data_IF_611558242263
#
_entry.id   IF_611558242263
#
_cell.length_a   1.000
_cell.length_b   1.000
_cell.length_c   1.000
_cell.angle_alpha   90.00
_cell.angle_beta   90.00
_cell.angle_gamma   90.00
#
_symmetry.space_group_name_H-M   'P 1'
#
loop_
_entity.id
_entity.type
_entity.pdbx_description
1 polymer ?
#
# COMPACT_ATOMS: atom_id res chain seq x y z
N UNK A 1 38.82 -9.56 31.19
CA UNK A 1 38.37 -9.22 29.61
C UNK A 1 36.93 -9.43 29.90
N UNK A 2 36.19 -8.42 29.48
CA UNK A 2 34.52 -7.91 29.59
C UNK A 2 34.41 -7.46 28.32
N UNK A 3 35.33 -6.44 27.73
CA UNK A 3 34.35 -5.63 26.87
C UNK A 3 34.11 -6.28 25.25
N UNK A 4 34.28 -7.41 25.22
CA UNK A 4 33.94 -8.26 23.85
C UNK A 4 32.59 -8.88 23.89
N UNK A 5 31.74 -9.01 25.19
CA UNK A 5 30.36 -9.39 24.91
C UNK A 5 29.63 -7.83 25.01
N UNK A 6 30.23 -6.68 25.51
CA UNK A 6 28.97 -5.68 25.53
C UNK A 6 29.14 -5.16 23.26
N UNK A 7 30.47 -5.19 23.03
CA UNK A 7 30.39 -4.54 21.39
C UNK A 7 29.27 -5.59 20.94
N UNK A 8 29.57 -7.35 21.11
CA UNK A 8 28.44 -8.21 20.35
C UNK A 8 27.52 -7.52 20.29
N UNK A 9 26.54 -6.99 21.45
CA UNK A 9 24.82 -6.88 21.48
C UNK A 9 25.23 -5.34 20.98
N UNK A 10 25.74 -4.74 20.90
CA UNK A 10 25.59 -3.18 20.17
C UNK A 10 25.52 -3.43 18.85
N UNK A 11 26.37 -4.31 17.87
CA UNK A 11 26.30 -4.68 17.04
C UNK A 11 25.26 -5.52 16.36
N UNK A 12 24.46 -6.33 17.28
CA UNK A 12 23.20 -7.19 17.06
C UNK A 12 21.99 -6.29 17.02
N UNK A 13 21.77 -5.24 17.95
CA UNK A 13 20.82 -3.88 18.07
C UNK A 13 21.16 -3.03 16.50
N UNK A 14 21.96 -2.88 16.10
CA UNK A 14 22.55 -1.68 14.86
C UNK A 14 21.77 -2.89 14.22
N UNK A 15 21.55 -3.84 13.81
CA UNK A 15 21.34 -4.48 12.81
C UNK A 15 20.14 -5.23 12.66
N UNK A 16 19.23 -5.12 13.86
CA UNK A 16 17.63 -5.19 14.18
C UNK A 16 17.31 -3.78 13.64
N UNK A 17 17.90 -3.16 13.80
CA UNK A 17 17.05 -1.10 13.90
C UNK A 17 16.95 -1.06 12.49
N UNK A 18 17.87 -1.53 11.48
CA UNK A 18 18.01 -1.18 10.37
C UNK A 18 17.52 -1.84 9.38
N UNK A 19 16.36 -2.82 10.10
CA UNK A 19 15.63 -3.50 9.13
C UNK A 19 14.40 -2.72 9.63
N UNK A 20 14.38 -2.38 10.90
CA UNK A 20 12.65 -1.45 11.17
C UNK A 20 12.54 -0.10 10.10
N UNK A 21 13.68 0.41 10.15
CA UNK A 21 13.84 1.57 9.18
C UNK A 21 13.28 1.64 7.57
N UNK A 22 13.00 0.57 6.64
CA UNK A 22 12.04 0.29 5.52
C UNK A 22 10.69 -0.13 5.90
N UNK A 23 10.48 -0.55 6.83
CA UNK A 23 9.11 -0.64 7.10
C UNK A 23 8.26 0.46 7.45
N UNK A 24 9.12 1.30 8.23
CA UNK A 24 8.57 2.33 8.63
C UNK A 24 8.85 3.88 7.84
N UNK A 25 9.82 3.82 7.09
CA UNK A 25 10.23 4.72 6.30
C UNK A 25 9.42 4.94 4.87
N UNK A 26 8.22 4.27 4.54
CA UNK A 26 7.45 4.17 3.70
C UNK A 26 8.02 3.64 2.28
N UNK A 27 8.50 2.79 2.57
CA UNK A 27 8.93 1.03 1.39
C UNK A 27 7.94 0.62 1.58
N UNK A 28 6.66 0.84 1.46
CA UNK A 28 5.54 1.01 0.47
C UNK A 28 5.39 1.77 -0.30
N UNK A 29 5.39 0.91 -1.12
CA UNK A 29 5.12 2.09 -2.33
C UNK A 29 3.56 2.50 -2.84
N UNK A 30 3.35 3.83 -3.05
CA UNK A 30 2.12 4.34 -2.85
C UNK A 30 1.01 3.30 -3.53
N UNK A 31 2.04 2.87 -5.04
CA UNK A 31 0.87 2.26 -5.66
C UNK A 31 0.22 1.09 -5.41
N UNK A 32 1.26 0.10 -4.56
CA UNK A 32 1.27 -1.02 -4.32
C UNK A 32 0.11 -0.99 -3.35
N UNK A 33 0.49 0.04 -2.40
CA UNK A 33 -1.00 0.26 -0.95
C UNK A 33 -2.37 0.70 -1.92
N UNK A 34 -2.35 1.65 -2.68
CA UNK A 34 -3.52 1.72 -3.59
C UNK A 34 -3.88 0.40 -4.34
N UNK A 35 -3.19 -0.40 -4.90
CA UNK A 35 -3.98 -1.24 -5.54
C UNK A 35 -4.10 -2.52 -4.24
N UNK A 36 -3.87 -2.77 -3.44
CA UNK A 36 -4.46 -3.62 -2.53
C UNK A 36 -5.21 -3.43 -1.47
N UNK A 37 -6.24 -2.06 -1.72
CA UNK A 37 -6.83 -1.31 -1.21
C UNK A 37 -7.96 -1.56 -2.04
N UNK A 38 -7.79 -1.12 -3.50
CA UNK A 38 -8.68 -0.97 -4.78
C UNK A 38 -9.00 -2.32 -5.01
N UNK A 39 -7.60 -3.66 -4.56
CA UNK A 39 -8.38 -5.11 -4.71
C UNK A 39 -9.19 -5.36 -3.28
N UNK A 40 -9.15 -4.81 -2.65
CA UNK A 40 -9.81 -5.52 -1.78
C UNK A 40 -11.56 -4.84 -1.45
N UNK A 41 -11.52 -3.70 -2.27
CA UNK A 41 -12.59 -2.84 -2.44
C UNK A 41 -13.56 -3.75 -3.21
N UNK A 42 -12.94 -4.19 -4.92
CA UNK A 42 -13.10 -4.77 -5.77
C UNK A 42 -13.77 -6.12 -5.83
N UNK A 43 -13.41 -6.64 -4.79
CA UNK A 43 -13.87 -7.93 -4.12
C UNK A 43 -15.12 -8.25 -4.58
N UNK A 44 -16.11 -7.27 -3.74
CA UNK A 44 -17.32 -7.08 -3.51
C UNK A 44 -18.18 -7.30 -5.21
N UNK A 45 -17.20 -6.92 -5.91
CA UNK A 45 -17.45 -6.32 -7.07
C UNK A 45 -17.28 -7.64 -8.26
N UNK A 46 -16.30 -8.54 -7.97
CA UNK A 46 -15.80 -9.82 -8.41
C UNK A 46 -17.61 -10.94 -9.51
N UNK A 47 -18.28 -10.97 -8.12
CA UNK A 47 -19.15 -11.38 -8.00
C UNK A 47 -20.59 -10.68 -8.78
N UNK A 48 -20.56 -9.25 -8.98
CA UNK A 48 -21.99 -8.78 -9.77
C UNK A 48 -21.52 -8.83 -11.02
N UNK A 49 -20.23 -8.50 -11.75
CA UNK A 49 -19.60 -7.95 -12.85
C UNK A 49 -19.08 -8.93 -13.39
N UNK A 50 -17.97 -9.82 -12.92
CA UNK A 50 -17.13 -10.77 -13.41
C UNK A 50 -15.86 -10.56 -13.35
N UNK A 51 -14.73 -11.92 -12.90
CA UNK A 51 -13.83 -11.06 -12.66
C UNK A 51 -12.28 -10.44 -13.18
N UNK A 52 -13.08 -10.23 -14.89
CA UNK A 52 -12.03 -9.42 -15.66
C UNK A 52 -12.76 -7.83 -15.97
N UNK A 53 -14.07 -8.06 -15.56
CA UNK A 53 -14.21 -6.73 -14.92
C UNK A 53 -14.15 -5.68 -13.87
N UNK A 54 -13.97 -6.69 -13.01
CA UNK A 54 -13.79 -6.17 -11.49
C UNK A 54 -12.29 -6.08 -11.47
N UNK A 55 -11.43 -6.66 -12.40
CA UNK A 55 -9.92 -6.33 -12.46
C UNK A 55 -9.50 -4.78 -13.45
N UNK A 56 -10.44 -4.83 -14.21
CA UNK A 56 -9.95 -3.47 -15.14
C UNK A 56 -10.42 -2.31 -14.44
N UNK A 57 -11.75 -2.57 -13.38
CA UNK A 57 -12.06 -1.79 -12.62
C UNK A 57 -10.90 -1.44 -11.54
N UNK A 58 -10.04 -2.41 -10.94
CA UNK A 58 -9.22 -2.39 -10.49
C UNK A 58 -7.96 -1.02 -10.41
N UNK A 59 -7.21 -0.96 -11.87
CA UNK A 59 -6.19 -0.29 -12.41
C UNK A 59 -6.74 0.67 -12.28
N UNK A 60 -8.19 0.85 -13.00
CA UNK A 60 -8.41 2.99 -12.81
C UNK A 60 -8.51 2.91 -11.26
N UNK A 61 -9.31 2.95 -10.73
CA UNK A 61 -9.28 3.04 -9.14
C UNK A 61 -7.61 3.07 -8.87
N UNK A 62 -6.94 2.14 -8.81
CA UNK A 62 -5.47 2.60 -8.55
C UNK A 62 -4.73 3.85 -9.09
N UNK A 63 -4.77 3.85 -10.11
CA UNK A 63 -4.62 5.08 -10.76
C UNK A 63 -4.64 6.50 -10.53
N UNK A 64 -6.03 6.52 -10.15
CA UNK A 64 -6.66 7.86 -9.44
C UNK A 64 -6.32 7.84 -7.92
N UNK A 65 -6.19 6.44 -6.91
CA UNK A 65 -5.98 6.54 -5.72
C UNK A 65 -4.35 7.25 -5.02
N UNK A 66 -3.63 6.95 -6.12
CA UNK A 66 -2.15 7.33 -6.52
C UNK A 66 -2.26 8.66 -6.97
N UNK A 67 -3.26 9.27 -7.82
CA UNK A 67 -2.83 10.93 -7.94
C UNK A 67 -3.55 11.26 -6.88
N UNK A 68 -4.39 10.80 -6.55
CA UNK A 68 -5.27 11.79 -4.94
C UNK A 68 -4.22 11.83 -4.07
N UNK A 69 -3.49 10.82 -3.54
CA UNK A 69 -2.57 10.63 -2.65
C UNK A 69 -1.55 11.41 -3.07
N UNK A 70 -0.90 11.35 -3.93
CA UNK A 70 0.25 11.96 -4.28
C UNK A 70 -0.11 13.82 -4.40
N UNK A 71 -1.25 14.11 -5.19
CA UNK A 71 -1.90 15.56 -5.05
C UNK A 71 -1.91 16.39 -3.55
N UNK A 72 -2.24 15.04 -2.15
CA UNK A 72 -2.55 15.89 -1.39
C UNK A 72 -1.58 15.20 0.18
N UNK A 73 -0.33 15.03 -0.96
CA UNK A 73 0.81 14.39 0.08
C UNK A 73 0.88 13.41 1.21
N UNK A 74 0.16 12.19 0.16
CA UNK A 74 -0.26 10.64 1.49
C UNK A 74 0.39 9.93 0.97
N UNK A 75 1.22 8.89 1.47
CA UNK A 75 2.28 8.09 1.67
C UNK A 75 0.97 6.53 1.52
N UNK A 76 1.88 5.66 1.27
CA UNK A 76 0.93 4.44 1.51
C UNK A 76 0.66 3.67 2.38
N UNK A 77 1.02 4.76 3.73
CA UNK A 77 0.45 4.38 4.82
C UNK A 77 -0.51 4.76 4.97
N UNK A 78 -0.85 5.73 4.83
CA UNK A 78 -1.98 6.61 5.07
C UNK A 78 -3.17 5.78 4.13
N UNK A 79 -2.63 5.54 2.79
CA UNK A 79 -3.89 4.97 1.66
C UNK A 79 -4.21 3.83 2.68
N UNK A 80 -3.21 2.33 3.22
CA UNK A 80 -3.39 1.23 4.04
C UNK A 80 -4.69 2.07 5.08
N UNK A 81 -3.97 2.67 5.99
CA UNK A 81 -4.62 3.36 7.09
C UNK A 81 -6.36 3.41 7.21
N UNK A 82 -6.24 4.68 5.99
CA UNK A 82 -7.75 4.93 6.00
C UNK A 82 -8.78 4.64 4.47
N UNK A 83 -8.19 3.31 4.31
CA UNK A 83 -8.43 2.47 3.15
C UNK A 83 -9.06 3.61 2.64
N UNK A 84 -8.68 4.34 1.74
CA UNK A 84 -8.49 5.64 1.00
C UNK A 84 -8.65 5.56 -0.30
N UNK A 85 -9.11 4.29 -1.19
CA UNK A 85 -8.78 3.74 -2.39
C UNK A 85 -9.97 3.65 -3.27
N UNK A 86 -10.91 4.41 -2.23
CA UNK A 86 -12.26 3.94 -2.95
C UNK A 86 -13.14 5.44 -3.30
N UNK A 87 -12.89 5.32 -4.34
CA UNK A 87 -13.66 6.69 -5.08
C UNK A 87 -14.47 6.02 -6.45
N UNK A 88 -15.55 6.59 -6.20
CA UNK A 88 -16.56 5.88 -7.36
C UNK A 88 -17.08 4.55 -7.94
N UNK A 89 -18.50 4.36 -8.63
CA UNK A 89 -19.14 3.53 -9.31
C UNK A 89 -17.53 2.39 -10.04
N UNK A 90 -18.30 1.53 -9.84
CA UNK A 90 -16.83 0.60 -11.11
C UNK A 90 -17.60 0.63 -12.37
N UNK A 91 -18.85 1.05 -13.14
CA UNK A 91 -19.13 1.36 -13.78
C UNK A 91 -18.55 2.40 -14.67
N UNK A 92 -17.85 3.83 -13.87
CA UNK A 92 -17.11 5.01 -13.88
C UNK A 92 -15.45 4.67 -14.94
N UNK A 93 -15.03 3.10 -14.42
CA UNK A 93 -14.09 2.45 -14.35
C UNK A 93 -14.19 1.69 -15.73
N UNK A 94 -15.06 1.67 -16.09
CA UNK A 94 -15.39 0.62 -17.06
C UNK A 94 -16.12 1.30 -18.43
N UNK A 95 -16.88 2.78 -17.89
CA UNK A 95 -16.69 3.38 -19.27
C UNK A 95 -15.93 3.98 -20.33
N UNK A 96 -14.13 4.18 -19.64
CA UNK A 96 -13.29 4.14 -20.86
C UNK A 96 -12.87 2.92 -21.53
#
# INVERSE_FOLDING_TARGET
MAAGKLVKWVIAWAMLLSFFSCYYLGCYPLKDACYDCCKKASKQWVGAMGGRRAYKAREGCTEECVEFAEKNGKDGYWVEDKQACGFSDPEYYLSE
#
